data_IF_601411301022
#
_entry.id   IF_601411301022
#
_cell.length_a   1.000
_cell.length_b   1.000
_cell.length_c   1.000
_cell.angle_alpha   90.00
_cell.angle_beta   90.00
_cell.angle_gamma   90.00
#
_symmetry.space_group_name_H-M   'P 1'
#
loop_
_entity.id
_entity.type
_entity.pdbx_description
1 polymer ?
#
# COMPACT_ATOMS: atom_id res chain seq x y z
N UNK A 1 36.79 50.85 -41.85
CA UNK A 1 36.95 49.62 -41.02
C UNK A 1 36.00 49.57 -39.49
N UNK A 2 35.08 49.43 -39.80
CA UNK A 2 34.38 48.66 -38.26
C UNK A 2 34.78 47.68 -37.77
N UNK A 3 35.18 47.74 -36.71
CA UNK A 3 35.48 46.11 -35.72
C UNK A 3 33.81 45.81 -34.65
N UNK A 4 33.51 44.57 -35.81
CA UNK A 4 32.56 44.11 -34.66
C UNK A 4 32.83 43.46 -33.42
N UNK A 5 32.15 43.78 -32.73
CA UNK A 5 32.22 43.56 -30.95
C UNK A 5 32.11 41.94 -30.61
N UNK A 6 32.33 40.98 -30.56
CA UNK A 6 32.01 39.68 -31.01
C UNK A 6 31.77 39.51 -29.55
N UNK A 7 32.33 40.25 -28.57
CA UNK A 7 32.13 39.99 -27.02
C UNK A 7 31.19 40.30 -26.50
N UNK A 8 29.90 41.04 -26.90
CA UNK A 8 28.59 41.48 -26.42
C UNK A 8 27.80 40.48 -26.79
N UNK A 9 27.80 39.84 -28.11
CA UNK A 9 27.08 38.67 -28.26
C UNK A 9 27.07 37.30 -28.34
N UNK A 10 28.11 36.95 -27.60
CA UNK A 10 28.56 35.76 -26.53
C UNK A 10 28.30 35.68 -25.72
N UNK A 11 27.95 36.51 -24.59
CA UNK A 11 27.72 37.24 -23.33
C UNK A 11 26.35 36.90 -23.13
N UNK A 12 25.47 37.50 -24.35
CA UNK A 12 23.67 37.33 -24.21
C UNK A 12 23.53 35.56 -24.84
N UNK A 13 23.95 35.34 -25.85
CA UNK A 13 23.33 33.60 -25.60
C UNK A 13 24.03 32.91 -24.86
N UNK A 14 25.12 32.78 -23.73
CA UNK A 14 25.10 32.14 -22.49
C UNK A 14 23.87 32.45 -21.74
N UNK A 15 23.50 33.35 -21.49
CA UNK A 15 22.98 33.85 -20.65
C UNK A 15 21.66 33.35 -20.81
N UNK A 16 21.03 33.52 -22.35
CA UNK A 16 19.63 32.98 -22.55
C UNK A 16 19.48 31.33 -22.46
N UNK A 17 20.81 30.79 -23.06
CA UNK A 17 20.81 29.62 -22.61
C UNK A 17 20.58 28.81 -21.57
N UNK A 18 21.42 29.44 -20.26
CA UNK A 18 21.00 29.16 -19.07
C UNK A 18 19.54 29.58 -18.28
N UNK A 19 19.11 30.36 -18.60
CA UNK A 19 17.80 30.89 -18.19
C UNK A 19 16.64 29.23 -19.41
N UNK A 20 16.92 29.11 -20.15
CA UNK A 20 16.03 28.33 -20.66
C UNK A 20 16.23 27.06 -20.23
N UNK A 21 17.93 26.67 -20.05
CA UNK A 21 17.90 25.40 -19.27
C UNK A 21 17.33 25.31 -17.86
N UNK A 22 17.52 27.03 -17.16
CA UNK A 22 16.50 26.40 -15.79
C UNK A 22 15.04 26.21 -15.79
N UNK A 23 14.77 26.86 -16.80
CA UNK A 23 13.25 26.70 -17.26
C UNK A 23 12.80 25.43 -17.59
N UNK A 24 13.44 24.62 -18.20
CA UNK A 24 13.30 23.40 -18.29
C UNK A 24 13.37 22.20 -17.07
N UNK A 25 13.96 22.98 -16.23
CA UNK A 25 14.31 22.06 -14.73
C UNK A 25 13.03 22.18 -14.19
N UNK A 26 12.51 23.88 -13.95
CA UNK A 26 11.19 23.46 -13.39
C UNK A 26 10.01 23.04 -13.85
N UNK A 27 9.86 22.91 -15.08
CA UNK A 27 8.66 22.14 -16.25
C UNK A 27 8.70 20.90 -15.63
N UNK A 28 9.59 20.34 -14.64
CA UNK A 28 9.65 18.59 -14.40
C UNK A 28 8.84 17.99 -13.16
N UNK A 29 8.47 19.53 -12.54
CA UNK A 29 7.07 18.93 -11.38
C UNK A 29 5.96 18.66 -12.28
N UNK A 30 5.67 18.11 -12.94
CA UNK A 30 4.02 18.01 -13.52
C UNK A 30 3.13 17.48 -12.60
N UNK A 31 2.39 18.28 -12.13
CA UNK A 31 1.36 18.40 -11.25
C UNK A 31 0.17 17.17 -11.64
N UNK A 32 0.33 16.03 -12.56
CA UNK A 32 -0.14 14.76 -13.09
C UNK A 32 0.21 13.65 -12.49
N UNK A 33 1.53 13.79 -11.51
CA UNK A 33 2.17 12.62 -10.80
C UNK A 33 0.94 11.80 -10.23
N UNK A 34 0.67 10.50 -10.66
CA UNK A 34 0.00 9.57 -10.39
C UNK A 34 0.23 9.42 -8.75
N UNK A 35 1.01 10.25 -7.87
CA UNK A 35 1.99 9.39 -7.03
C UNK A 35 0.10 9.69 -5.88
N UNK A 36 -0.71 10.20 -6.56
CA UNK A 36 -1.31 10.94 -5.39
C UNK A 36 -2.86 10.13 -5.70
N UNK A 37 -3.08 8.54 -6.14
CA UNK A 37 -4.15 8.66 -5.75
C UNK A 37 -4.99 8.10 -4.22
N UNK A 38 -6.03 9.03 -3.98
CA UNK A 38 -6.56 8.77 -2.43
C UNK A 38 -6.94 7.61 -1.65
N UNK A 39 -7.32 7.22 -2.80
CA UNK A 39 -8.44 5.33 -2.48
C UNK A 39 -6.98 4.17 -2.63
N UNK A 40 -5.92 4.38 -2.91
CA UNK A 40 -4.54 3.83 -3.16
C UNK A 40 -3.80 4.00 -1.72
N UNK A 41 -3.96 5.50 -1.29
CA UNK A 41 -2.99 5.63 -0.12
C UNK A 41 -3.89 5.18 0.80
N UNK A 42 -5.58 5.36 1.11
CA UNK A 42 -6.15 5.13 1.92
C UNK A 42 -6.04 3.24 2.18
N UNK A 43 -5.99 2.54 1.40
CA UNK A 43 -6.10 0.92 1.17
C UNK A 43 -4.10 0.89 1.93
N UNK A 44 -3.55 1.33 1.63
CA UNK A 44 -2.23 1.33 2.73
C UNK A 44 -2.08 1.40 3.50
N UNK A 45 -2.76 2.55 3.79
CA UNK A 45 -2.77 2.90 5.34
C UNK A 45 -3.00 1.39 6.35
N UNK A 46 -4.25 0.82 5.73
CA UNK A 46 -4.46 -0.30 6.47
C UNK A 46 -4.18 -1.52 6.14
N UNK A 47 -3.04 -1.30 4.90
CA UNK A 47 -1.85 -2.94 4.76
C UNK A 47 -0.91 -2.60 5.33
N UNK A 48 -0.63 -4.00 5.88
CA UNK A 48 0.33 -4.46 6.61
C UNK A 48 1.63 -5.45 5.92
N UNK A 49 2.90 -5.17 5.92
CA UNK A 49 3.21 -6.61 5.36
C UNK A 49 4.61 -7.16 6.19
N UNK A 50 4.91 -8.42 6.14
CA UNK A 50 5.28 -9.77 7.48
C UNK A 50 6.45 -10.11 6.16
N UNK A 51 7.47 -10.21 6.59
CA UNK A 51 8.86 -10.20 5.49
C UNK A 51 9.74 -11.24 6.51
N UNK A 52 10.26 -11.96 5.88
CA UNK A 52 11.49 -13.23 6.47
C UNK A 52 12.10 -13.96 5.13
N UNK A 53 13.49 -13.17 5.65
CA UNK A 53 14.47 -14.07 4.36
C UNK A 53 15.54 -14.90 5.88
N UNK A 54 15.34 -16.30 5.32
CA UNK A 54 16.32 -17.20 6.34
C UNK A 54 17.31 -18.32 5.21
N UNK A 55 18.27 -18.01 5.33
CA UNK A 55 19.11 -19.66 4.12
C UNK A 55 18.47 -19.09 2.87
N UNK A 56 18.81 -17.99 2.40
CA UNK A 56 18.41 -17.49 0.89
C UNK A 56 16.80 -18.24 0.68
N UNK A 57 16.21 -18.51 1.46
CA UNK A 57 14.41 -18.45 1.30
C UNK A 57 13.81 -17.12 1.47
N UNK A 58 13.13 -16.68 0.57
CA UNK A 58 12.46 -15.50 1.24
C UNK A 58 10.55 -15.99 1.32
N UNK A 59 10.56 -15.61 2.49
CA UNK A 59 8.77 -15.33 2.05
C UNK A 59 7.95 -13.90 2.80
N UNK A 60 7.13 -13.83 2.13
CA UNK A 60 6.40 -12.31 2.03
C UNK A 60 4.83 -12.94 2.37
N UNK A 61 4.32 -11.99 3.32
CA UNK A 61 3.09 -11.74 3.71
C UNK A 61 2.85 -10.25 3.54
N UNK A 62 1.47 -10.15 2.70
CA UNK A 62 1.53 -8.72 2.43
C UNK A 62 -0.54 -8.83 3.03
N UNK A 63 -1.25 -8.69 4.51
CA UNK A 63 -1.99 -8.79 4.08
C UNK A 63 -3.05 -7.15 4.21
N UNK A 64 -4.32 -6.54 3.95
CA UNK A 64 -5.31 -6.12 4.00
C UNK A 64 -6.48 -5.88 4.88
N UNK A 65 -6.74 -4.85 5.38
CA UNK A 65 -8.04 -5.19 6.52
C UNK A 65 -8.58 -4.59 5.61
N UNK A 66 -10.24 -5.06 5.48
CA UNK A 66 -10.62 -4.57 4.34
C UNK A 66 -12.32 -3.62 5.14
N UNK A 67 -12.38 -3.75 6.41
CA UNK A 67 -13.84 -3.17 6.75
C UNK A 67 -13.43 -1.52 6.24
N UNK A 68 -12.81 -0.92 6.49
CA UNK A 68 -12.82 0.70 6.12
C UNK A 68 -12.70 1.13 4.81
N UNK A 69 -12.02 0.11 3.74
CA UNK A 69 -11.96 0.42 3.16
C UNK A 69 -12.18 -0.37 1.50
N UNK A 70 -13.00 -1.26 1.71
CA UNK A 70 -14.42 -2.16 1.28
C UNK A 70 -15.41 -2.29 2.20
N UNK A 71 -15.86 -2.14 2.61
CA UNK A 71 -17.43 -2.63 3.01
C UNK A 71 -18.34 -3.52 2.98
N UNK A 72 -18.07 -3.25 1.64
CA UNK A 72 -19.05 -3.76 0.38
C UNK A 72 -18.76 -5.41 0.72
N UNK A 73 -17.59 -5.65 0.73
CA UNK A 73 -17.02 -6.75 1.05
C UNK A 73 -17.15 -8.18 2.07
N UNK A 74 -18.37 -7.09 2.99
CA UNK A 74 -18.20 -8.01 4.61
C UNK A 74 -19.61 -9.02 4.06
N UNK A 75 -19.42 -10.41 4.65
CA UNK A 75 -20.83 -10.86 4.56
C UNK A 75 -21.93 -10.48 5.27
N UNK A 76 -21.57 -10.30 6.91
CA UNK A 76 -21.78 -9.93 8.26
C UNK A 76 -21.34 -8.53 8.48
N UNK A 77 -22.40 -7.66 8.87
CA UNK A 77 -21.71 -6.18 9.38
C UNK A 77 -21.05 -6.26 10.58
N UNK A 78 -21.25 -7.94 10.96
CA UNK A 78 -19.90 -7.50 12.68
C UNK A 78 -18.74 -8.51 12.25
N UNK A 79 -18.55 -9.05 10.97
CA UNK A 79 -17.04 -9.35 10.51
C UNK A 79 -15.94 -8.67 10.32
N UNK A 80 -14.89 -9.24 11.05
CA UNK A 80 -13.22 -8.54 10.80
C UNK A 80 -12.86 -9.16 9.48
N UNK A 81 -12.60 -8.45 8.55
CA UNK A 81 -12.48 -9.13 6.92
C UNK A 81 -11.21 -8.68 6.39
N UNK A 82 -10.03 -9.52 6.34
CA UNK A 82 -8.85 -9.63 6.13
C UNK A 82 -8.38 -9.71 4.67
N UNK A 83 -7.98 -9.51 3.45
CA UNK A 83 -6.72 -10.22 2.29
C UNK A 83 -5.95 -10.06 2.59
N UNK A 84 -5.19 -11.48 2.57
CA UNK A 84 -4.31 -11.76 2.75
C UNK A 84 -3.13 -12.77 1.59
N UNK A 85 -2.44 -12.03 1.12
CA UNK A 85 -1.58 -12.72 -0.14
C UNK A 85 -0.17 -12.97 0.45
N UNK A 86 0.21 -14.16 0.31
CA UNK A 86 1.16 -15.21 1.05
C UNK A 86 2.27 -15.51 -0.34
N UNK A 87 3.30 -15.55 -0.66
CA UNK A 87 4.34 -15.65 -1.18
C UNK A 87 5.67 -16.62 -0.79
N UNK A 88 6.16 -17.03 -1.27
CA UNK A 88 5.95 -18.25 -2.58
C UNK A 88 4.25 -18.63 -2.02
N UNK A 89 3.68 -19.27 -3.25
CA UNK A 89 2.79 -20.03 -3.47
C UNK A 89 2.63 -21.21 -2.49
N UNK A 90 3.79 -22.11 -2.69
CA UNK A 90 4.34 -23.21 -2.03
C UNK A 90 3.93 -23.51 -0.69
N UNK A 91 4.06 -22.25 -0.11
CA UNK A 91 4.16 -21.99 1.25
C UNK A 91 3.05 -21.86 1.88
N UNK A 92 2.17 -22.66 2.62
CA UNK A 92 0.64 -22.39 2.83
C UNK A 92 0.50 -22.01 4.49
N UNK A 93 -0.47 -20.81 4.54
CA UNK A 93 -0.35 -20.82 5.91
C UNK A 93 -1.71 -21.81 6.50
N UNK A 94 -1.48 -21.89 7.91
CA UNK A 94 -2.25 -22.49 8.54
C UNK A 94 -2.48 -21.64 10.59
N UNK A 95 -2.89 -22.27 11.14
CA UNK A 95 -3.20 -21.75 12.23
C UNK A 95 -3.82 -20.22 12.33
N UNK A 96 -4.17 -19.39 11.63
CA UNK A 96 -4.62 -18.49 11.52
C UNK A 96 -5.76 -18.04 12.58
N UNK A 97 -4.86 -16.86 12.87
CA UNK A 97 -5.89 -16.18 14.30
C UNK A 97 -6.06 -14.85 14.25
N UNK A 98 -7.35 -14.02 14.80
CA UNK A 98 -7.39 -12.91 15.04
C UNK A 98 -7.59 -12.60 16.53
N UNK A 99 -6.99 -11.79 17.00
CA UNK A 99 -6.68 -11.51 18.39
C UNK A 99 -6.33 -12.33 19.19
N UNK A 100 -5.91 -13.62 18.87
CA UNK A 100 -5.65 -14.56 19.53
C UNK A 100 -6.95 -16.04 19.05
N UNK A 101 -8.06 -15.57 18.60
CA UNK A 101 -8.79 -16.33 18.44
C UNK A 101 -9.05 -16.80 17.20
N UNK A 102 -9.57 -18.13 16.98
CA UNK A 102 -9.16 -18.97 15.43
C UNK A 102 -10.28 -17.97 14.62
N UNK A 103 -9.53 -17.86 13.04
CA UNK A 103 -10.20 -17.24 12.33
C UNK A 103 -10.54 -18.30 11.24
N UNK A 104 -11.42 -17.96 10.13
CA UNK A 104 -11.94 -18.62 9.23
C UNK A 104 -11.35 -17.85 8.09
N UNK A 105 -10.53 -19.36 7.18
CA UNK A 105 -9.66 -19.10 5.96
C UNK A 105 -10.18 -19.57 4.77
N UNK A 106 -10.46 -18.62 3.59
CA UNK A 106 -10.71 -19.36 2.64
C UNK A 106 -10.04 -18.67 1.27
N UNK A 107 -9.06 -19.92 0.72
CA UNK A 107 -8.24 -19.70 -0.43
C UNK A 107 -9.41 -18.62 -2.00
N UNK A 108 -8.91 -17.89 -2.17
CA UNK A 108 -9.39 -17.41 -3.37
C UNK A 108 -8.44 -18.21 -4.82
N UNK A 109 -9.89 -17.99 -5.60
CA UNK A 109 -9.37 -18.35 -7.03
C UNK A 109 -9.09 -17.18 -7.87
N UNK A 110 -8.04 -17.25 -8.73
CA UNK A 110 -8.52 -16.04 -9.77
C UNK A 110 -9.70 -16.18 -10.40
N UNK A 111 -10.23 -14.59 -10.41
CA UNK A 111 -11.39 -14.14 -11.26
C UNK A 111 -12.20 -13.61 -9.47
N UNK A 112 -11.66 -13.88 -8.37
CA UNK A 112 -12.67 -13.49 -7.32
C UNK A 112 -12.62 -12.06 -7.27
N UNK A 113 -13.74 -11.70 -7.27
CA UNK A 113 -14.05 -10.30 -6.77
C UNK A 113 -13.12 -9.44 -5.95
N UNK A 114 -12.57 -10.28 -5.03
CA UNK A 114 -11.96 -9.89 -4.03
C UNK A 114 -10.70 -9.10 -4.13
N UNK A 115 -10.17 -9.84 -5.33
CA UNK A 115 -8.81 -9.50 -5.92
C UNK A 115 -8.64 -8.28 -6.69
N UNK A 116 -9.58 -7.82 -7.00
CA UNK A 116 -9.98 -6.66 -7.51
C UNK A 116 -9.43 -5.24 -6.26
N UNK A 117 -9.65 -5.56 -5.19
CA UNK A 117 -8.83 -4.85 -3.78
C UNK A 117 -7.37 -4.75 -3.67
N UNK A 118 -6.93 -5.79 -4.76
CA UNK A 118 -5.46 -6.20 -4.24
C UNK A 118 -4.72 -4.97 -5.02
N UNK A 119 -3.62 -4.62 -3.70
CA UNK A 119 -3.07 -3.42 -4.03
C UNK A 119 -1.48 -3.93 -4.84
N UNK A 120 -0.99 -5.12 -4.47
CA UNK A 120 0.25 -5.37 -4.81
C UNK A 120 -0.18 -7.02 -5.61
N UNK A 121 -0.39 -7.02 -6.84
CA UNK A 121 -0.42 -7.96 -7.39
C UNK A 121 0.91 -8.70 -7.79
N UNK A 122 1.08 -9.93 -6.37
CA UNK A 122 2.64 -10.45 -6.73
C UNK A 122 2.58 -11.86 -7.17
N UNK A 123 3.29 -11.59 -8.05
CA UNK A 123 2.91 -13.65 -9.19
C UNK A 123 3.46 -14.36 -8.06
N UNK A 124 2.81 -15.70 -8.40
CA UNK A 124 3.37 -16.63 -7.91
C UNK A 124 3.09 -16.71 -6.06
N UNK A 125 1.60 -16.09 -5.83
CA UNK A 125 1.49 -16.08 -4.23
C UNK A 125 0.14 -16.81 -4.22
N UNK A 126 0.04 -17.62 -2.86
CA UNK A 126 -1.61 -17.44 -2.91
C UNK A 126 -2.18 -16.31 -2.16
N UNK A 127 -3.70 -16.30 -2.06
CA UNK A 127 -4.54 -15.82 -1.78
C UNK A 127 -5.39 -15.81 -1.07
N UNK A 128 -5.92 -15.38 0.12
CA UNK A 128 -6.75 -15.71 1.49
C UNK A 128 -7.62 -14.78 1.82
N UNK A 129 -8.90 -14.94 1.86
CA UNK A 129 -10.21 -13.95 2.72
C UNK A 129 -9.89 -14.88 4.39
N UNK A 130 -9.99 -13.74 4.94
CA UNK A 130 -9.66 -13.92 6.16
C UNK A 130 -10.46 -13.29 6.86
N UNK A 131 -12.07 -14.45 7.89
CA UNK A 131 -12.60 -13.42 8.52
C UNK A 131 -13.05 -13.83 9.80
N UNK A 132 -12.99 -12.91 10.50
CA UNK A 132 -13.40 -13.49 12.40
C UNK A 132 -14.55 -12.33 12.58
N UNK A 133 -15.05 -12.77 14.22
CA UNK A 133 -15.98 -12.59 14.72
C UNK A 133 -15.48 -10.61 14.51
N UNK A 134 -16.37 -9.68 14.66
CA UNK A 134 -15.97 -8.28 15.40
C UNK A 134 -15.47 -8.51 16.60
N UNK A 135 -14.36 -7.55 16.88
CA UNK A 135 -13.38 -7.38 17.84
C UNK A 135 -13.75 -5.74 18.43
N UNK A 136 -14.16 -5.69 19.89
CA UNK A 136 -14.59 -4.47 20.44
C UNK A 136 -12.86 -3.59 20.53
N UNK A 137 -11.52 -4.26 19.72
CA UNK A 137 -10.85 -3.75 20.63
C UNK A 137 -9.88 -2.84 19.22
N UNK A 138 -9.49 -1.89 19.33
CA UNK A 138 -9.30 -1.06 18.03
C UNK A 138 -7.82 -1.19 17.42
N UNK A 139 -7.36 -2.27 18.08
CA UNK A 139 -6.08 -2.74 17.36
C UNK A 139 -6.19 -4.62 17.22
N UNK A 140 -6.11 -4.67 16.22
CA UNK A 140 -6.31 -6.06 15.63
C UNK A 140 -4.76 -6.65 15.29
N UNK A 141 -4.87 -7.56 15.96
CA UNK A 141 -3.72 -8.82 15.23
C UNK A 141 -3.82 -9.81 15.05
N UNK A 142 -3.28 -10.19 13.19
CA UNK A 142 -3.54 -11.00 12.68
C UNK A 142 -2.06 -12.04 12.77
N UNK A 143 -2.38 -13.35 13.19
CA UNK A 143 -1.37 -14.58 13.61
C UNK A 143 -1.62 -15.42 12.94
N UNK A 144 -0.54 -15.88 11.90
CA UNK A 144 -0.53 -17.56 11.49
C UNK A 144 1.04 -18.23 11.88
N UNK A 145 0.87 -19.03 10.87
CA UNK A 145 1.94 -20.04 10.94
C UNK A 145 2.04 -20.60 9.56
N UNK A 146 3.51 -20.42 9.05
CA UNK A 146 3.27 -21.04 7.40
C UNK A 146 3.84 -22.44 7.98
N UNK A 147 3.49 -23.27 6.78
CA UNK A 147 4.02 -24.89 6.20
C UNK A 147 5.37 -25.12 6.88
N UNK A 148 6.08 -24.18 6.44
CA UNK A 148 7.75 -24.19 6.91
C UNK A 148 7.79 -23.77 8.27
N UNK A 149 7.09 -23.79 9.48
CA UNK A 149 7.04 -23.37 10.47
C UNK A 149 7.49 -21.72 10.72
N UNK A 150 7.27 -21.06 10.01
CA UNK A 150 7.34 -19.85 9.78
C UNK A 150 6.26 -19.10 10.59
N UNK A 151 6.72 -18.74 12.27
CA UNK A 151 5.49 -17.26 12.79
C UNK A 151 5.82 -15.98 11.96
N UNK A 152 3.84 -15.65 11.76
CA UNK A 152 3.86 -14.03 11.08
C UNK A 152 3.10 -13.53 12.49
N UNK A 153 3.15 -12.19 12.48
CA UNK A 153 2.29 -10.92 13.25
C UNK A 153 1.82 -10.03 12.19
N UNK A 154 1.12 -9.48 12.05
CA UNK A 154 0.77 -8.45 11.50
C UNK A 154 -0.41 -7.47 12.64
N UNK A 155 -0.14 -6.63 13.00
CA UNK A 155 -0.84 -5.00 13.55
C UNK A 155 -2.00 -4.47 13.12
N UNK A 156 -2.98 -4.39 13.12
CA UNK A 156 -3.93 -3.43 12.23
C UNK A 156 -5.01 -2.11 13.47
N UNK A 157 -4.78 -1.18 12.62
CA UNK A 157 -6.12 -0.65 13.68
C UNK A 157 -7.20 -0.14 12.54
N UNK A 158 -7.89 -0.31 13.58
CA UNK A 158 -9.35 -0.25 12.92
C UNK A 158 -9.70 1.07 11.86
N UNK A 159 -9.00 2.17 12.53
CA UNK A 159 -9.05 3.80 12.59
C UNK A 159 -7.17 4.39 12.24
N UNK A 160 -7.34 3.94 10.71
CA UNK A 160 -5.67 4.79 10.48
C UNK A 160 -5.58 6.35 10.85
N UNK A 161 -4.77 6.39 11.78
CA UNK A 161 -4.30 7.79 11.88
C UNK A 161 -2.95 8.38 10.68
N UNK A 162 -3.81 8.39 9.32
CA UNK A 162 -3.24 8.55 8.03
C UNK A 162 -2.44 9.86 8.47
N UNK A 163 -1.41 9.97 7.70
CA UNK A 163 -1.02 11.11 7.45
C UNK A 163 -0.98 11.84 6.93
N UNK A 164 -1.89 11.32 5.50
CA UNK A 164 -2.83 12.37 5.25
C UNK A 164 -4.10 12.76 5.67
N UNK A 165 -4.55 12.61 6.71
CA UNK A 165 -5.71 13.06 7.27
C UNK A 165 -5.78 14.63 7.28
N UNK A 166 -5.95 15.34 6.70
CA UNK A 166 -6.20 16.73 6.45
C UNK A 166 -7.83 17.17 7.89
N UNK A 167 -7.37 17.30 8.97
CA UNK A 167 -9.12 18.00 9.62
C UNK A 167 -9.15 19.16 8.81
N UNK A 168 -10.96 19.35 8.15
CA UNK A 168 -11.19 19.81 7.78
C UNK A 168 -11.70 21.24 9.12
N UNK A 169 -10.33 22.02 9.07
CA UNK A 169 -10.95 23.54 10.17
C UNK A 169 -11.43 23.39 9.54
N UNK A 170 -12.84 24.06 10.03
CA UNK A 170 -14.39 24.82 9.75
C UNK A 170 -13.99 25.95 10.54
N UNK A 171 -13.34 26.66 9.87
CA UNK A 171 -12.70 28.01 10.38
C UNK A 171 -14.44 28.92 10.05
N UNK A 172 -15.45 28.90 11.12
CA UNK A 172 -16.79 29.60 11.05
C UNK A 172 -16.15 30.65 12.36
N UNK A 173 -15.90 31.76 11.43
CA UNK A 173 -15.81 33.26 12.39
C UNK A 173 -16.67 33.55 13.15
#
# INVERSE_FOLDING_TARGET
MKKFDFSGALNGLLKGSLLAALALFLNSCSANDPCHDPLKNEFLAYTQKFESVRAGDRYLGVATYLNPVAPELRNAAEDEVFLLTSYPKEIQIRAVQINGANANVVPLHEGDPLLQKELFKIAWSSRYKITAPRSDKDELVLSYRTSNDLGATMKFRKVSKSLYWQPQIDLKD
#
